data_IF_522651115038
#
_entry.id   IF_522651115038
#
_cell.length_a   1.000
_cell.length_b   1.000
_cell.length_c   1.000
_cell.angle_alpha   90.00
_cell.angle_beta   90.00
_cell.angle_gamma   90.00
#
_symmetry.space_group_name_H-M   'P 1'
#
loop_
_entity.id
_entity.type
_entity.pdbx_description
1 polymer ?
#
# COMPACT_ATOMS: atom_id res chain seq x y z
N UNK A 1 -48.99 6.50 -32.61
CA UNK A 1 -49.41 7.47 -32.43
C UNK A 1 -49.84 7.31 -30.89
N UNK A 2 -49.49 8.91 -30.66
CA UNK A 2 -49.73 9.47 -29.08
C UNK A 2 -50.59 9.02 -27.89
N UNK A 3 -51.31 9.09 -27.16
CA UNK A 3 -51.33 9.66 -26.00
C UNK A 3 -50.23 9.84 -24.96
N UNK A 4 -50.04 10.96 -24.23
CA UNK A 4 -49.29 11.20 -22.98
C UNK A 4 -50.44 11.17 -22.46
N UNK A 5 -50.18 10.94 -20.63
CA UNK A 5 -50.94 12.17 -20.03
C UNK A 5 -50.56 11.73 -18.35
N UNK A 6 -50.11 12.41 -17.53
CA UNK A 6 -49.28 12.60 -16.08
C UNK A 6 -50.35 11.74 -15.08
N UNK A 7 -50.09 11.51 -14.11
CA UNK A 7 -50.55 12.61 -12.98
C UNK A 7 -49.22 11.87 -11.66
N UNK A 8 -48.39 12.80 -10.88
CA UNK A 8 -47.54 12.47 -10.02
C UNK A 8 -48.63 12.69 -8.92
N UNK A 9 -48.37 11.58 -8.15
CA UNK A 9 -48.59 11.82 -6.19
C UNK A 9 -47.73 11.41 -5.58
N UNK A 10 -46.86 12.31 -4.59
CA UNK A 10 -45.81 11.77 -3.71
C UNK A 10 -45.49 10.58 -3.02
N UNK A 11 -44.63 9.87 -2.78
CA UNK A 11 -43.97 9.69 -1.34
C UNK A 11 -44.76 9.61 0.04
N UNK A 12 -44.23 8.00 0.30
CA UNK A 12 -43.78 7.55 1.63
C UNK A 12 -44.55 7.37 3.13
N UNK A 13 -44.47 6.50 4.09
CA UNK A 13 -43.40 6.04 4.35
C UNK A 13 -44.27 4.62 5.08
N UNK A 14 -43.46 3.45 4.94
CA UNK A 14 -44.04 2.23 5.96
C UNK A 14 -42.92 1.34 6.12
N UNK A 15 -41.61 1.46 6.92
CA UNK A 15 -41.03 0.32 7.14
C UNK A 15 -41.45 -1.24 6.95
N UNK A 16 -39.89 -1.33 5.93
CA UNK A 16 -39.81 -2.77 5.74
C UNK A 16 -39.09 -2.96 6.98
N UNK A 17 -39.24 -4.46 7.50
CA UNK A 17 -38.72 -5.35 8.81
C UNK A 17 -37.56 -5.66 8.61
N UNK A 18 -36.46 -5.14 9.84
CA UNK A 18 -35.19 -5.86 10.28
C UNK A 18 -35.67 -7.80 10.71
N UNK A 19 -35.13 -8.10 10.06
CA UNK A 19 -35.07 -9.64 10.24
C UNK A 19 -33.90 -9.51 11.02
N UNK A 20 -33.43 -9.85 12.02
CA UNK A 20 -32.56 -9.77 13.39
C UNK A 20 -31.81 -11.12 12.80
N UNK A 21 -30.25 -10.85 12.57
CA UNK A 21 -29.27 -11.87 11.79
C UNK A 21 -28.23 -11.43 12.84
N UNK A 22 -28.17 -11.94 13.99
CA UNK A 22 -27.17 -11.94 15.01
C UNK A 22 -26.49 -13.65 14.98
N UNK A 23 -25.56 -13.52 13.68
CA UNK A 23 -24.36 -14.56 13.31
C UNK A 23 -24.22 -14.15 14.76
N UNK A 24 -23.78 -15.19 15.88
CA UNK A 24 -22.93 -15.55 16.96
C UNK A 24 -21.75 -14.92 16.53
N UNK A 25 -21.07 -14.45 16.89
CA UNK A 25 -19.60 -13.57 16.72
C UNK A 25 -19.20 -14.30 18.02
N UNK A 26 -18.41 -16.05 17.69
CA UNK A 26 -17.45 -16.70 18.23
C UNK A 26 -15.99 -15.86 18.23
N UNK A 27 -15.51 -15.36 19.24
CA UNK A 27 -13.79 -14.91 18.65
C UNK A 27 -13.31 -16.71 18.97
N UNK A 28 -13.33 -17.23 17.52
CA UNK A 28 -12.31 -17.97 17.43
C UNK A 28 -11.35 -17.03 16.83
N UNK A 29 -10.03 -16.47 17.51
CA UNK A 29 -9.09 -15.63 17.08
C UNK A 29 -8.55 -16.93 15.89
N UNK A 30 -8.53 -16.25 15.08
CA UNK A 30 -8.08 -17.33 13.97
C UNK A 30 -6.72 -16.02 13.44
N UNK A 31 -5.91 -15.11 14.51
CA UNK A 31 -4.92 -14.87 14.71
C UNK A 31 -3.75 -15.94 14.02
N UNK A 32 -3.76 -16.29 13.37
CA UNK A 32 -2.64 -17.07 12.82
C UNK A 32 -1.30 -17.16 13.37
N UNK A 33 -1.26 -17.59 14.15
CA UNK A 33 0.17 -17.26 15.75
C UNK A 33 0.84 -16.77 15.16
N UNK A 34 1.45 -15.40 15.13
CA UNK A 34 2.14 -14.48 14.68
C UNK A 34 3.48 -15.30 14.30
N UNK A 35 4.06 -15.60 12.91
CA UNK A 35 5.51 -16.47 12.78
C UNK A 35 6.24 -15.63 13.53
N UNK A 36 6.75 -16.73 15.18
CA UNK A 36 7.75 -16.07 15.72
C UNK A 36 8.90 -16.41 14.80
N UNK A 37 9.49 -15.04 14.92
CA UNK A 37 10.76 -14.62 14.05
C UNK A 37 11.19 -15.30 12.69
N UNK A 38 10.98 -14.30 12.04
CA UNK A 38 11.74 -13.83 11.11
C UNK A 38 11.65 -12.53 10.54
N UNK A 39 11.90 -11.43 11.72
CA UNK A 39 11.78 -9.94 11.55
C UNK A 39 13.05 -9.78 10.54
N UNK A 40 14.05 -10.44 10.35
CA UNK A 40 14.73 -10.36 9.50
C UNK A 40 14.64 -9.67 8.06
N UNK A 41 13.55 -10.86 7.84
CA UNK A 41 12.93 -10.40 6.21
C UNK A 41 11.48 -9.78 6.09
N UNK A 42 11.32 -9.28 7.15
CA UNK A 42 10.19 -7.91 6.96
C UNK A 42 10.82 -6.33 8.11
N UNK A 43 10.02 -5.46 7.53
CA UNK A 43 9.98 -4.40 8.50
C UNK A 43 11.58 -3.93 8.80
N UNK A 44 11.83 -3.92 9.97
CA UNK A 44 13.28 -3.29 10.29
C UNK A 44 14.50 -3.99 9.18
N UNK A 45 14.52 -5.57 9.34
CA UNK A 45 15.09 -6.92 8.74
C UNK A 45 15.44 -6.07 7.49
N UNK A 46 14.59 -5.65 6.87
CA UNK A 46 14.72 -5.24 5.17
C UNK A 46 15.45 -3.90 5.31
N UNK A 47 15.05 -2.78 6.12
CA UNK A 47 16.29 -1.50 6.57
C UNK A 47 17.57 -1.73 6.19
N UNK A 48 17.59 -3.24 7.49
CA UNK A 48 19.20 -3.68 7.63
C UNK A 48 19.74 -3.71 6.17
N UNK A 49 19.38 -4.66 5.47
CA UNK A 49 19.56 -5.46 4.41
C UNK A 49 20.04 -4.53 3.27
N UNK A 50 19.13 -3.38 3.25
CA UNK A 50 18.84 -2.32 2.44
C UNK A 50 20.06 -1.52 1.90
N UNK A 51 20.37 -1.03 3.49
CA UNK A 51 21.79 -0.40 4.20
C UNK A 51 23.05 -0.91 4.41
N UNK A 52 22.75 -2.39 4.12
CA UNK A 52 24.17 -3.23 4.29
C UNK A 52 25.34 -2.71 3.37
N UNK A 53 26.60 -2.04 3.50
CA UNK A 53 27.60 -1.69 3.17
C UNK A 53 27.82 -2.65 1.15
N UNK A 54 27.49 -3.99 1.44
CA UNK A 54 27.77 -4.92 0.23
C UNK A 54 26.42 -4.57 -0.57
N UNK A 55 24.84 -3.80 -0.05
CA UNK A 55 24.21 -3.68 -0.89
C UNK A 55 24.31 -2.41 -1.23
N UNK A 56 24.56 -1.39 -0.68
CA UNK A 56 24.72 0.10 -0.95
C UNK A 56 26.25 0.07 -2.12
N UNK A 57 27.06 -0.97 -2.55
CA UNK A 57 28.21 -0.69 -3.27
C UNK A 57 28.02 -1.30 -4.65
N UNK A 58 27.27 -2.58 -4.48
CA UNK A 58 26.14 -2.88 -5.54
C UNK A 58 25.29 -1.92 -6.34
N UNK A 59 24.20 -1.22 -5.29
CA UNK A 59 23.77 -0.04 -6.26
C UNK A 59 24.38 0.99 -6.30
N UNK A 60 25.40 1.75 -6.04
CA UNK A 60 26.37 2.55 -6.43
C UNK A 60 27.08 1.73 -8.00
N UNK A 61 27.68 0.60 -8.10
CA UNK A 61 27.80 0.53 -9.58
C UNK A 61 26.95 0.51 -10.39
N UNK A 62 25.84 0.09 -10.07
CA UNK A 62 24.46 0.34 -11.23
C UNK A 62 24.14 1.89 -11.76
N UNK A 63 24.15 2.56 -10.69
CA UNK A 63 24.05 4.07 -10.48
C UNK A 63 24.82 4.33 -12.02
N UNK A 64 26.07 4.41 -11.31
CA UNK A 64 27.28 4.86 -12.33
C UNK A 64 26.84 3.95 -13.83
N UNK A 65 26.83 2.61 -14.07
CA UNK A 65 26.36 2.07 -15.19
C UNK A 65 25.31 2.91 -16.24
N UNK A 66 24.42 3.22 -15.21
CA UNK A 66 22.62 3.79 -15.73
C UNK A 66 23.52 5.54 -16.64
N UNK A 67 24.67 6.22 -15.87
CA UNK A 67 24.77 7.25 -16.53
C UNK A 67 23.82 8.56 -17.10
N UNK A 68 22.92 8.18 -15.97
CA UNK A 68 21.39 9.30 -15.98
C UNK A 68 22.31 11.19 -15.69
N UNK A 69 21.10 12.04 -16.03
CA UNK A 69 21.47 13.09 -15.83
C UNK A 69 21.49 13.57 -14.31
N UNK A 70 21.61 14.73 -13.67
CA UNK A 70 21.55 15.29 -12.70
C UNK A 70 20.20 15.17 -11.90
N UNK A 71 19.75 15.36 -10.74
CA UNK A 71 18.95 15.24 -10.31
C UNK A 71 18.04 16.85 -9.79
N UNK A 72 17.36 17.08 -9.33
CA UNK A 72 16.72 17.94 -8.77
C UNK A 72 17.64 18.76 -8.27
N UNK A 73 18.48 17.85 -7.19
CA UNK A 73 19.55 18.69 -6.44
C UNK A 73 20.74 19.07 -7.18
N UNK A 74 21.23 18.93 -8.65
CA UNK A 74 21.76 19.62 -9.63
C UNK A 74 23.00 18.78 -9.43
N UNK A 75 23.17 17.81 -8.69
CA UNK A 75 24.53 16.79 -8.38
C UNK A 75 25.04 15.61 -9.42
N UNK A 76 25.99 15.89 -9.94
CA UNK A 76 26.36 14.56 -10.93
C UNK A 76 26.51 13.42 -10.08
N UNK A 77 27.20 12.08 -11.13
CA UNK A 77 27.30 10.92 -9.96
C UNK A 77 28.68 11.21 -9.78
N UNK A 78 29.64 11.87 -10.60
CA UNK A 78 30.90 12.08 -10.03
C UNK A 78 31.01 12.93 -8.61
N UNK A 79 29.97 13.80 -8.62
CA UNK A 79 30.31 14.91 -7.34
C UNK A 79 29.52 13.73 -5.92
N UNK A 80 28.77 12.57 -6.66
CA UNK A 80 28.20 12.36 -5.26
C UNK A 80 29.10 11.10 -4.67
N UNK A 81 29.99 10.76 -5.61
CA UNK A 81 31.05 10.01 -5.63
C UNK A 81 32.09 10.56 -4.45
N UNK A 82 32.41 11.84 -4.68
CA UNK A 82 33.29 12.38 -3.13
C UNK A 82 33.16 12.42 -2.28
N UNK A 83 31.71 11.84 -2.12
CA UNK A 83 30.83 12.53 -0.57
C UNK A 83 30.82 11.27 0.12
N UNK A 84 30.65 9.92 -0.61
CA UNK A 84 30.84 8.51 -0.04
C UNK A 84 31.77 7.50 0.21
#
# INVERSE_FOLDING_TARGET
MRHDLKSDAHQKVGRAQAMSGEAVIRPVSDEALRPRGETDSTGQGLVYRALARRNLQRAWKRVKANKGAAGVDGLSIEQTAERL
#
